data_IF_102246381950
#
_entry.id   IF_102246381950
#
_cell.length_a   1.000
_cell.length_b   1.000
_cell.length_c   1.000
_cell.angle_alpha   90.00
_cell.angle_beta   90.00
_cell.angle_gamma   90.00
#
_symmetry.space_group_name_H-M   'P 1'
#
loop_
_entity.id
_entity.type
_entity.pdbx_description
1 polymer ?
#
# COMPACT_ATOMS: atom_id res chain seq x y z
N UNK A 1 -10.01 -0.70 7.54
CA UNK A 1 -10.76 -0.14 6.02
C UNK A 1 -10.19 -0.78 5.02
N UNK A 2 -9.18 -0.56 4.74
CA UNK A 2 -8.61 -1.28 3.30
C UNK A 2 -8.82 -3.02 3.49
N UNK A 3 -8.59 -3.77 4.80
CA UNK A 3 -8.86 -4.93 4.89
C UNK A 3 -9.94 -5.49 4.99
N UNK A 4 -10.73 -4.92 5.02
CA UNK A 4 -12.48 -5.13 4.89
C UNK A 4 -12.92 -4.76 3.54
N UNK A 5 -12.28 -4.53 2.80
CA UNK A 5 -12.60 -4.01 1.19
C UNK A 5 -11.79 -4.60 0.59
N UNK A 6 -11.11 -5.55 0.87
CA UNK A 6 -9.54 -6.16 -0.26
C UNK A 6 -9.04 -5.39 -0.85
N UNK A 7 -8.67 -4.27 -0.24
CA UNK A 7 -8.15 -3.07 -1.00
C UNK A 7 -6.76 -3.04 -0.06
N UNK A 8 -5.43 -2.37 -0.91
CA UNK A 8 -4.37 -2.48 -0.44
C UNK A 8 -3.58 -0.91 0.01
N UNK A 9 -3.02 -1.47 0.85
CA UNK A 9 -2.36 0.29 1.73
C UNK A 9 -0.77 0.26 1.90
N UNK A 10 -0.23 1.05 1.66
CA UNK A 10 1.30 1.26 1.88
C UNK A 10 1.55 2.77 2.92
N UNK A 11 1.92 2.65 3.80
CA UNK A 11 2.23 3.59 5.06
C UNK A 11 3.48 4.10 4.43
N UNK A 12 3.99 3.45 3.81
CA UNK A 12 5.42 4.61 3.36
C UNK A 12 6.12 4.02 2.27
N UNK A 13 6.04 4.93 1.39
CA UNK A 13 6.36 4.93 -0.09
C UNK A 13 8.00 4.58 0.18
N UNK A 14 8.25 3.80 -1.41
CA UNK A 14 9.36 3.13 -1.46
C UNK A 14 9.33 3.46 -2.79
N UNK A 15 10.61 4.18 -3.34
CA UNK A 15 10.56 4.80 -5.01
C UNK A 15 11.01 3.85 -6.18
N UNK A 16 9.92 3.56 -7.05
CA UNK A 16 10.35 2.28 -7.89
C UNK A 16 9.47 1.17 -7.75
N UNK A 17 8.83 1.38 -6.53
CA UNK A 17 7.13 0.39 -6.16
C UNK A 17 6.66 0.03 -6.94
N UNK A 18 5.82 1.15 -8.12
CA UNK A 18 4.93 0.53 -9.06
C UNK A 18 5.77 0.59 -10.35
N UNK A 19 6.88 0.91 -10.55
CA UNK A 19 7.94 0.68 -11.98
C UNK A 19 8.52 -0.42 -11.81
N UNK A 20 8.70 -0.87 -10.84
CA UNK A 20 10.05 -1.86 -10.66
C UNK A 20 8.98 -3.23 -9.89
N UNK A 21 7.76 -3.26 -10.25
CA UNK A 21 6.37 -3.97 -9.69
C UNK A 21 7.35 -5.62 -9.57
N UNK A 22 8.06 -6.14 -10.55
CA UNK A 22 8.85 -7.79 -10.78
C UNK A 22 9.27 -7.93 -9.62
N UNK A 23 10.10 -7.08 -9.49
CA UNK A 23 11.15 -6.90 -8.02
C UNK A 23 10.57 -6.76 -6.76
N UNK A 24 9.37 -5.92 -7.35
CA UNK A 24 9.04 -6.32 -5.61
C UNK A 24 8.13 -7.70 -5.23
N UNK A 25 7.83 -7.89 -6.64
CA UNK A 25 6.66 -9.64 -6.31
C UNK A 25 7.72 -10.13 -5.76
N UNK A 26 9.20 -10.23 -6.20
CA UNK A 26 10.61 -11.28 -5.46
C UNK A 26 9.81 -11.00 -3.99
N UNK A 27 10.22 -9.74 -3.46
CA UNK A 27 10.57 -9.32 -2.18
C UNK A 27 9.31 -9.82 -1.24
N UNK A 28 7.66 -9.90 -2.17
CA UNK A 28 6.78 -9.88 -1.50
C UNK A 28 6.62 -11.61 -0.91
N UNK A 29 7.10 -12.51 -2.14
CA UNK A 29 7.28 -13.55 -1.71
C UNK A 29 8.31 -14.51 -1.03
N UNK A 30 9.16 -13.52 -1.07
CA UNK A 30 10.39 -13.77 0.48
C UNK A 30 9.33 -13.44 1.77
N UNK A 31 9.05 -12.52 1.56
CA UNK A 31 8.09 -11.59 3.00
C UNK A 31 7.30 -13.22 3.24
N UNK A 32 6.44 -13.74 2.61
CA UNK A 32 5.70 -14.41 2.93
C UNK A 32 6.04 -15.94 3.26
N UNK A 33 7.26 -16.48 2.75
CA UNK A 33 8.17 -17.42 2.53
C UNK A 33 8.20 -17.24 4.60
N UNK A 34 8.99 -15.86 4.82
CA UNK A 34 9.53 -15.22 6.25
C UNK A 34 8.32 -15.41 7.37
N UNK A 35 7.29 -14.98 6.89
CA UNK A 35 5.98 -14.90 7.53
C UNK A 35 5.78 -16.88 7.95
N UNK A 36 5.45 -17.57 6.92
CA UNK A 36 5.22 -18.82 7.09
C UNK A 36 6.46 -19.19 8.01
N UNK A 37 7.47 -19.38 7.64
CA UNK A 37 8.69 -19.90 8.65
C UNK A 37 8.52 -19.54 10.10
N UNK A 38 8.29 -17.97 10.46
CA UNK A 38 8.06 -17.56 11.31
C UNK A 38 6.54 -18.22 12.45
N UNK A 39 5.51 -18.07 11.82
CA UNK A 39 4.46 -19.21 12.36
C UNK A 39 4.50 -20.53 12.71
N UNK A 40 5.72 -21.47 12.21
CA UNK A 40 5.90 -22.61 12.23
C UNK A 40 6.78 -22.76 13.48
N UNK A 41 6.86 -23.27 14.62
CA UNK A 41 7.74 -23.19 15.64
C UNK A 41 8.85 -24.71 16.10
N UNK A 42 7.91 -25.18 14.47
CA UNK A 42 9.23 -26.26 14.57
C UNK A 42 10.67 -25.80 13.79
N UNK A 43 10.22 -25.19 13.15
CA UNK A 43 11.89 -24.26 12.36
C UNK A 43 12.33 -23.71 12.88
N UNK A 44 11.76 -22.19 13.76
CA UNK A 44 12.59 -22.01 15.19
C UNK A 44 13.62 -22.58 16.08
N UNK A 45 12.89 -23.47 16.29
CA UNK A 45 13.76 -24.71 17.18
C UNK A 45 15.53 -25.37 16.57
N UNK A 46 15.48 -25.52 15.16
CA UNK A 46 16.60 -25.84 14.68
C UNK A 46 17.29 -25.14 14.14
N UNK A 47 17.25 -23.61 14.04
CA UNK A 47 17.91 -22.46 13.73
C UNK A 47 18.84 -21.83 15.01
N UNK A 48 20.16 -21.61 14.67
CA UNK A 48 20.94 -20.82 15.78
C UNK A 48 20.44 -19.79 16.06
N UNK A 49 20.63 -19.28 17.79
CA UNK A 49 20.24 -17.97 17.74
C UNK A 49 20.74 -16.91 17.11
N UNK A 50 21.80 -16.72 16.44
CA UNK A 50 22.64 -15.86 15.48
C UNK A 50 21.44 -15.43 14.36
N UNK A 51 21.43 -16.91 13.87
CA UNK A 51 20.75 -17.11 12.28
C UNK A 51 19.14 -16.41 12.59
N UNK A 52 18.78 -16.55 13.80
CA UNK A 52 16.67 -16.23 13.71
C UNK A 52 17.02 -14.97 14.38
N UNK A 53 18.34 -14.22 14.84
CA UNK A 53 17.85 -12.61 14.90
C UNK A 53 17.96 -12.12 13.63
N UNK A 54 19.10 -12.33 12.88
CA UNK A 54 19.30 -12.20 11.32
C UNK A 54 18.10 -12.14 10.40
N UNK A 55 17.03 -12.67 10.23
CA UNK A 55 16.33 -13.52 9.86
C UNK A 55 15.07 -12.45 10.62
N UNK A 56 14.93 -12.23 11.61
CA UNK A 56 13.90 -11.58 12.04
C UNK A 56 14.17 -10.11 11.57
N UNK A 57 15.03 -9.66 11.68
CA UNK A 57 15.59 -8.16 11.13
C UNK A 57 15.14 -7.67 10.11
N UNK A 58 15.73 -8.99 9.32
CA UNK A 58 14.89 -8.77 7.85
C UNK A 58 13.43 -8.88 7.22
N UNK A 59 12.96 -9.53 8.10
CA UNK A 59 11.35 -9.61 8.13
C UNK A 59 10.44 -8.29 8.60
N UNK A 60 11.09 -7.99 10.36
CA UNK A 60 10.99 -6.81 10.44
C UNK A 60 10.60 -5.44 9.56
N UNK A 61 12.08 -5.16 8.48
CA UNK A 61 12.19 -4.34 7.12
C UNK A 61 11.13 -4.96 6.54
N UNK A 62 11.14 -5.80 6.09
CA UNK A 62 9.99 -6.12 4.85
C UNK A 62 8.74 -6.01 5.27
N UNK A 63 8.40 -6.18 6.80
CA UNK A 63 6.79 -6.14 7.08
C UNK A 63 6.36 -5.07 7.13
N UNK A 64 7.16 -3.79 7.77
CA UNK A 64 6.92 -2.44 7.70
C UNK A 64 6.66 -1.53 6.03
N UNK A 65 7.24 -2.08 5.44
CA UNK A 65 6.82 -1.93 4.16
C UNK A 65 6.03 -2.09 2.92
N UNK A 66 5.83 -3.69 3.02
CA UNK A 66 5.24 -5.17 2.42
C UNK A 66 3.86 -5.73 2.97
N UNK A 67 3.36 -4.87 4.50
CA UNK A 67 2.55 -5.66 4.87
C UNK A 67 1.22 -5.34 4.21
N UNK A 68 1.15 -3.64 4.04
CA UNK A 68 -0.34 -3.58 2.95
C UNK A 68 -0.68 -4.18 1.72
N UNK A 69 0.80 -4.08 0.86
CA UNK A 69 0.43 -4.88 -0.69
C UNK A 69 0.69 -6.73 -0.25
N UNK A 70 0.28 -6.88 0.92
CA UNK A 70 1.28 -8.81 0.39
C UNK A 70 0.26 -9.39 -0.59
N UNK A 71 -0.64 -9.27 -0.76
CA UNK A 71 -1.90 -10.07 -1.27
C UNK A 71 -2.19 -9.31 -2.86
N UNK A 72 -1.73 -8.37 -3.20
CA UNK A 72 -1.62 -7.74 -4.04
C UNK A 72 -0.68 -8.28 -5.25
N UNK A 73 -1.48 -9.21 -6.17
CA UNK A 73 -1.35 -9.69 -7.66
C UNK A 73 -0.77 -9.10 -8.55
N UNK A 74 -1.85 -8.08 -8.71
CA UNK A 74 -2.16 -7.28 -10.03
C UNK A 74 -1.86 -5.37 -9.72
N UNK A 75 -1.12 -4.60 -10.50
CA UNK A 75 -1.29 -3.46 -9.99
C UNK A 75 -2.42 -3.11 -9.88
N UNK A 76 -2.76 -1.88 -9.53
CA UNK A 76 -3.64 -1.73 -8.98
C UNK A 76 -4.62 -0.44 -10.60
N UNK A 77 -5.88 -0.44 -10.72
CA UNK A 77 -5.97 1.00 -11.67
C UNK A 77 -6.21 1.95 -10.94
N UNK A 78 -6.68 2.05 -9.99
CA UNK A 78 -7.04 3.49 -8.91
C UNK A 78 -6.07 3.35 -7.73
N UNK A 79 -5.38 4.69 -7.78
CA UNK A 79 -4.61 5.15 -6.39
C UNK A 79 -5.33 6.31 -5.96
N UNK A 80 -5.68 6.01 -4.52
CA UNK A 80 -5.98 6.59 -3.90
C UNK A 80 -4.73 7.82 -2.81
N UNK A 81 -4.41 9.10 -2.94
CA UNK A 81 -3.51 9.53 -1.96
C UNK A 81 -3.58 10.73 -1.34
N UNK A 82 -3.30 11.02 -0.33
CA UNK A 82 -3.52 11.75 0.59
C UNK A 82 -1.89 12.53 0.63
N UNK A 83 -0.67 12.36 0.84
CA UNK A 83 0.16 13.24 0.76
C UNK A 83 0.96 12.89 -0.95
N UNK A 84 1.48 14.09 -0.99
CA UNK A 84 1.94 14.06 -2.38
C UNK A 84 3.75 13.87 -2.44
N UNK A 85 4.22 13.16 -3.08
CA UNK A 85 5.76 13.28 -3.43
C UNK A 85 5.74 13.14 -4.92
N UNK A 86 6.47 13.76 -5.17
CA UNK A 86 6.91 14.01 -6.69
C UNK A 86 7.11 12.91 -7.49
N UNK A 87 7.93 11.74 -6.70
CA UNK A 87 8.45 10.73 -7.06
C UNK A 87 7.21 9.70 -7.51
N UNK A 88 5.76 9.84 -6.85
CA UNK A 88 4.82 8.89 -6.74
C UNK A 88 4.34 9.55 -7.79
N UNK A 89 4.34 11.02 -8.06
CA UNK A 89 3.42 11.33 -9.00
C UNK A 89 3.96 11.04 -10.14
N UNK A 90 5.14 10.78 -10.51
CA UNK A 90 6.27 10.33 -11.84
C UNK A 90 5.93 8.98 -12.02
N UNK A 91 5.96 7.61 -11.06
CA UNK A 91 5.44 6.62 -11.36
C UNK A 91 4.02 6.28 -11.80
N UNK A 92 3.07 7.63 -11.15
CA UNK A 92 1.65 6.85 -11.67
C UNK A 92 1.44 7.42 -12.89
N UNK A 93 2.43 8.57 -12.97
CA UNK A 93 2.14 9.29 -14.42
C UNK A 93 2.65 8.29 -15.66
N UNK A 94 3.93 7.63 -15.00
CA UNK A 94 4.37 6.62 -16.27
C UNK A 94 3.58 5.38 -16.41
N UNK A 95 2.74 4.90 -15.25
CA UNK A 95 1.92 3.70 -15.27
C UNK A 95 0.71 3.90 -15.95
N UNK A 96 0.20 5.38 -15.98
CA UNK A 96 -1.05 5.87 -16.58
C UNK A 96 -2.17 5.63 -15.30
N UNK A 97 -2.13 5.43 -14.25
CA UNK A 97 -2.90 4.76 -13.33
C UNK A 97 -4.01 6.19 -13.13
N UNK A 98 -5.53 5.99 -12.52
CA UNK A 98 -5.68 7.17 -12.27
C UNK A 98 -5.53 7.54 -10.90
N UNK A 99 -5.26 8.50 -10.66
CA UNK A 99 -4.87 9.24 -9.53
C UNK A 99 -6.19 9.94 -8.63
N UNK A 100 -6.44 9.71 -7.53
CA UNK A 100 -7.72 10.18 -6.42
C UNK A 100 -6.92 10.85 -5.55
N UNK A 101 -7.06 12.01 -5.17
CA UNK A 101 -6.36 12.93 -4.16
C UNK A 101 -7.05 14.25 -3.37
N UNK A 102 -6.04 14.77 -2.71
CA UNK A 102 -6.84 16.40 -2.28
C UNK A 102 -6.21 17.23 -3.06
N UNK A 103 -6.65 17.81 -3.24
CA UNK A 103 -6.00 19.27 -3.65
C UNK A 103 -5.52 20.63 -2.64
N UNK A 104 -4.60 20.35 -3.08
CA UNK A 104 -3.53 21.73 -2.59
C UNK A 104 -3.20 22.96 -3.34
N UNK A 105 -3.18 23.92 -2.88
CA UNK A 105 -2.80 25.32 -2.88
C UNK A 105 -1.32 25.77 -4.02
N UNK A 106 -0.87 25.07 -3.42
CA UNK A 106 1.43 24.57 -3.45
C UNK A 106 1.51 23.87 -5.09
N UNK A 107 0.23 22.78 -4.66
CA UNK A 107 0.58 21.45 -5.49
C UNK A 107 -0.06 21.75 -7.37
N UNK A 108 0.93 21.21 -8.22
CA UNK A 108 0.03 21.42 -9.76
C UNK A 108 -0.51 20.29 -9.89
N UNK A 109 -2.00 20.37 -9.54
CA UNK A 109 -3.03 19.67 -10.18
C UNK A 109 -3.33 18.64 -11.22
N UNK A 110 -2.06 18.95 -12.25
CA UNK A 110 -2.21 18.42 -13.48
C UNK A 110 -2.43 17.10 -12.98
N UNK A 111 -1.37 16.23 -12.64
CA UNK A 111 -1.26 14.93 -12.39
C UNK A 111 -2.26 14.18 -11.43
N UNK A 112 -3.35 14.77 -11.20
CA UNK A 112 -4.78 14.45 -10.18
C UNK A 112 -5.87 14.17 -11.46
N UNK A 113 -6.32 13.01 -11.71
CA UNK A 113 -7.27 13.05 -12.78
C UNK A 113 -9.02 13.37 -11.46
N UNK A 114 -9.17 12.74 -10.15
CA UNK A 114 -10.00 13.37 -9.84
C UNK A 114 -9.44 13.64 -8.19
N UNK A 115 -9.89 15.26 -7.90
CA UNK A 115 -9.61 16.14 -7.64
C UNK A 115 -10.44 15.78 -6.18
N UNK A 116 -10.27 16.04 -5.22
CA UNK A 116 -10.82 16.10 -3.56
C UNK A 116 -10.57 17.86 -2.92
N UNK A 117 -11.67 18.26 -2.76
CA UNK A 117 -11.38 19.52 -2.02
C UNK A 117 -11.60 19.07 -0.74
N UNK A 118 -10.58 19.37 0.32
CA UNK A 118 -10.71 19.66 1.72
C UNK A 118 -9.22 19.47 2.56
N UNK A 119 -9.48 20.01 3.30
CA UNK A 119 -7.81 19.84 4.49
C UNK A 119 -7.49 18.24 4.82
N UNK A 120 -6.51 18.15 4.12
CA UNK A 120 -5.62 16.62 3.99
C UNK A 120 -4.58 17.16 5.30
N UNK A 121 -4.75 17.82 6.01
CA UNK A 121 -3.54 17.99 7.35
C UNK A 121 -4.51 17.59 8.64
N UNK A 122 -6.11 17.80 8.16
CA UNK A 122 -6.87 17.28 9.85
C UNK A 122 -6.94 15.74 9.62
N UNK A 123 -7.17 14.90 10.83
CA UNK A 123 -7.23 13.63 10.53
C UNK A 123 -8.52 13.46 10.65
N UNK A 124 -9.35 14.17 11.26
CA UNK A 124 -11.30 14.50 11.39
C UNK A 124 -11.33 14.17 9.77
N UNK A 125 -11.36 14.95 8.80
CA UNK A 125 -11.39 15.69 7.26
C UNK A 125 -11.01 14.53 6.88
N UNK A 126 -9.88 13.66 6.68
CA UNK A 126 -9.14 12.45 6.36
C UNK A 126 -10.13 11.19 6.41
N UNK A 127 -10.45 10.74 7.49
CA UNK A 127 -11.09 10.06 8.27
C UNK A 127 -13.07 9.88 7.42
N UNK A 128 -13.34 11.37 7.52
CA UNK A 128 -14.50 11.35 7.06
C UNK A 128 -14.33 11.45 5.46
N UNK A 129 -13.69 11.26 4.59
CA UNK A 129 -13.55 10.96 2.74
C UNK A 129 -13.26 9.57 3.10
N UNK A 130 -12.03 8.77 4.09
CA UNK A 130 -12.63 7.46 3.78
C UNK A 130 -13.35 6.79 4.11
N UNK A 131 -14.16 6.90 4.84
CA UNK A 131 -15.99 6.35 5.83
C UNK A 131 -16.82 6.55 3.99
N UNK A 132 -16.38 7.74 3.60
CA UNK A 132 -17.30 7.90 2.30
C UNK A 132 -16.97 6.92 0.91
N UNK A 133 -15.41 6.71 0.63
CA UNK A 133 -15.39 5.98 -0.01
C UNK A 133 -15.07 4.38 0.31
N UNK A 134 -14.86 4.30 1.68
CA UNK A 134 -15.03 2.89 1.94
C UNK A 134 -16.90 2.27 2.06
N UNK A 135 -17.72 3.41 2.44
CA UNK A 135 -19.08 2.83 2.28
C UNK A 135 -19.52 2.65 0.77
N UNK A 136 -18.57 3.61 -0.22
CA UNK A 136 -19.42 3.42 -1.78
C UNK A 136 -18.91 2.42 -2.66
N UNK A 137 -17.27 1.75 -1.81
CA UNK A 137 -17.07 0.69 -2.40
C UNK A 137 -17.80 -0.77 -2.14
N UNK A 138 -18.51 -0.62 -0.54
CA UNK A 138 -18.72 -1.77 -0.09
C UNK A 138 -20.23 -1.71 -1.14
N UNK A 139 -21.26 -0.81 -1.20
CA UNK A 139 -22.32 -0.49 -1.85
C UNK A 139 -22.42 -1.11 -3.07
N UNK A 140 -21.20 -0.71 -3.95
CA UNK A 140 -21.07 -0.90 -4.95
C UNK A 140 -20.65 -2.71 -5.40
N UNK A 141 -19.91 -2.92 -4.10
CA UNK A 141 -19.87 -4.75 -4.00
C UNK A 141 -21.18 -5.43 -3.71
N UNK A 142 -21.73 -4.75 -3.27
CA UNK A 142 -23.28 -5.55 -2.92
C UNK A 142 -24.52 -5.53 -4.30
N UNK A 143 -24.24 -4.27 -4.64
CA UNK A 143 -25.26 -4.06 -5.84
C UNK A 143 -24.82 -4.92 -7.37
N UNK A 144 -23.60 -5.57 -7.30
CA UNK A 144 -23.29 -6.27 -8.37
C UNK A 144 -23.17 -7.98 -8.14
N UNK A 145 -23.50 -8.22 -7.22
CA UNK A 145 -24.09 -9.47 -6.61
C UNK A 145 -25.56 -9.54 -6.97
#
# INVERSE_FOLDING_TARGET
>A
MCNLTDNFYIIKWIPGLLTNWSSFKKRIIIYIWLDKLFKNKYYINILSKKCIYKLKYIYNKLYLNLYGIKNMLILPKYIFLVKYNNLILKEISKLKLILISFINLSLDSSYINIKILGNYNNYKSIKLIYKIIYTSIIHSKIKNM
#
